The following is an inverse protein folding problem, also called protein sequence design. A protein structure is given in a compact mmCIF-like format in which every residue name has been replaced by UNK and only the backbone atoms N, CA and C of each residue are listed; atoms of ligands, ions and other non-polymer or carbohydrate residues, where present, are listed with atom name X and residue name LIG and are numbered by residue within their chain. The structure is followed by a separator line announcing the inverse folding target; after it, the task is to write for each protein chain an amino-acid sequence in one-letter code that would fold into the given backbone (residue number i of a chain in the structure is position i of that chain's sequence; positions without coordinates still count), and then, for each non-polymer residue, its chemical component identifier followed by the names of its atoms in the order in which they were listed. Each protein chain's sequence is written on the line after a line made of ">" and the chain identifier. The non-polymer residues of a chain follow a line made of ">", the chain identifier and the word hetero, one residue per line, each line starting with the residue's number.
data_IF_627709633224
#
_entry.id   IF_627709633224
#
_cell.length_a   1.000
_cell.length_b   1.000
_cell.length_c   1.000
_cell.angle_alpha   90.00
_cell.angle_beta   90.00
_cell.angle_gamma   90.00
#
_symmetry.space_group_name_H-M   'P 1'
#
loop_
_entity.id
_entity.type
_entity.pdbx_description
1 polymer ?
#
# COMPACT_ATOMS: atom_id res chain seq x y z
N UNK A 1 -15.29 22.84 -91.25
CA UNK A 1 -13.57 22.98 -90.63
C UNK A 1 -13.89 23.07 -89.40
N UNK A 2 -15.40 22.41 -88.33
CA UNK A 2 -15.35 22.92 -87.33
C UNK A 2 -15.05 21.47 -86.33
N UNK A 3 -14.68 20.21 -86.81
CA UNK A 3 -13.88 19.28 -86.02
C UNK A 3 -12.93 19.31 -85.15
N UNK A 4 -11.69 20.27 -85.78
CA UNK A 4 -10.74 20.41 -84.87
C UNK A 4 -10.42 20.96 -83.67
N UNK A 5 -11.84 21.88 -83.55
CA UNK A 5 -11.50 22.77 -82.77
C UNK A 5 -12.40 22.28 -81.47
N UNK A 6 -13.38 21.28 -81.50
CA UNK A 6 -14.04 20.57 -80.58
C UNK A 6 -13.18 19.29 -80.11
N UNK A 7 -12.40 18.77 -80.40
CA UNK A 7 -11.35 17.98 -79.98
C UNK A 7 -10.07 18.44 -79.33
N UNK A 8 -9.39 19.93 -79.79
CA UNK A 8 -9.00 20.50 -79.00
C UNK A 8 -9.61 20.81 -77.90
N UNK A 9 -10.66 21.68 -77.41
CA UNK A 9 -11.30 22.12 -76.52
C UNK A 9 -11.22 21.00 -75.49
N UNK A 10 -12.35 19.64 -75.74
CA UNK A 10 -11.95 18.65 -75.33
C UNK A 10 -11.06 17.97 -74.30
N UNK A 11 -10.06 18.07 -75.40
CA UNK A 11 -8.34 17.54 -74.84
C UNK A 11 -7.54 18.60 -73.68
N UNK A 12 -8.33 19.87 -73.99
CA UNK A 12 -7.54 20.81 -72.92
C UNK A 12 -8.56 20.81 -71.75
N UNK A 13 -10.37 20.58 -72.02
CA UNK A 13 -10.67 19.91 -70.55
C UNK A 13 -10.29 19.18 -69.98
N UNK A 14 -10.07 18.28 -70.31
CA UNK A 14 -9.44 16.99 -70.22
C UNK A 14 -7.98 16.88 -69.69
N UNK A 15 -7.27 17.98 -69.82
CA UNK A 15 -5.69 18.02 -68.93
C UNK A 15 -6.57 19.27 -68.02
N UNK A 16 -6.97 20.17 -67.94
CA UNK A 16 -7.57 21.10 -67.16
C UNK A 16 -8.06 20.61 -65.61
N UNK A 17 -8.88 19.39 -66.23
CA UNK A 17 -9.79 17.96 -64.94
C UNK A 17 -8.69 17.51 -64.67
N UNK A 18 -7.49 16.92 -64.98
CA UNK A 18 -6.40 15.86 -64.54
C UNK A 18 -5.13 16.97 -63.71
N UNK A 19 -5.41 18.00 -64.47
CA UNK A 19 -4.68 18.94 -63.45
C UNK A 19 -4.78 19.53 -61.99
N UNK A 20 -6.65 20.10 -61.90
CA UNK A 20 -7.46 20.27 -60.95
C UNK A 20 -7.51 18.72 -60.05
N UNK A 21 -8.18 17.82 -60.72
CA UNK A 21 -8.21 16.54 -60.12
C UNK A 21 -6.77 15.96 -59.02
N UNK A 22 -5.45 16.21 -59.81
CA UNK A 22 -4.41 15.69 -59.22
C UNK A 22 -4.00 16.97 -57.71
N UNK A 23 -4.85 18.10 -57.94
CA UNK A 23 -3.96 19.34 -56.92
C UNK A 23 -4.99 18.54 -55.52
N UNK A 24 -6.19 18.68 -56.09
CA UNK A 24 -7.11 18.08 -55.17
C UNK A 24 -7.12 16.72 -54.68
N UNK A 25 -6.12 15.55 -54.88
CA UNK A 25 -6.24 14.55 -53.95
C UNK A 25 -4.68 14.80 -53.65
N UNK A 26 -3.90 15.42 -53.64
CA UNK A 26 -2.71 15.81 -52.78
C UNK A 26 -3.20 16.74 -51.90
N UNK A 27 -3.93 17.74 -51.89
CA UNK A 27 -4.39 18.46 -50.76
C UNK A 27 -5.06 17.38 -49.61
N UNK A 28 -6.24 16.21 -49.81
CA UNK A 28 -6.46 15.80 -49.34
C UNK A 28 -5.38 14.78 -48.36
N UNK A 29 -4.69 13.86 -49.57
CA UNK A 29 -3.86 13.37 -48.82
C UNK A 29 -3.23 13.67 -47.70
N UNK A 30 -2.55 15.47 -48.32
CA UNK A 30 -1.79 15.85 -47.11
C UNK A 30 -2.36 16.64 -46.17
N UNK A 31 -4.07 16.60 -45.94
CA UNK A 31 -4.53 16.61 -44.89
C UNK A 31 -5.18 15.40 -44.23
N UNK A 32 -5.21 14.48 -44.86
CA UNK A 32 -5.59 13.15 -44.26
C UNK A 32 -4.64 12.61 -43.19
N UNK A 33 -3.18 13.08 -44.14
CA UNK A 33 -2.20 12.56 -43.19
C UNK A 33 -1.60 13.25 -42.07
N UNK A 34 -1.96 14.36 -42.29
CA UNK A 34 -1.87 15.38 -40.62
C UNK A 34 -2.68 15.34 -39.60
N UNK A 35 -4.28 14.90 -40.38
CA UNK A 35 -4.83 14.02 -39.29
C UNK A 35 -4.51 12.90 -38.36
N UNK A 36 -3.92 12.33 -39.36
CA UNK A 36 -3.29 11.14 -38.95
C UNK A 36 -2.57 11.06 -37.73
N UNK A 37 -1.31 11.59 -38.10
CA UNK A 37 -0.43 11.90 -37.42
C UNK A 37 -0.61 12.90 -36.14
N UNK A 38 -1.51 13.74 -36.17
CA UNK A 38 -2.32 14.22 -34.46
C UNK A 38 -2.67 13.16 -33.65
N UNK A 39 -3.76 12.50 -34.52
CA UNK A 39 -3.89 11.21 -34.23
C UNK A 39 -3.45 10.29 -32.92
N UNK A 40 -2.30 10.13 -33.81
CA UNK A 40 -1.08 9.28 -33.27
C UNK A 40 -0.12 9.72 -32.17
N UNK A 41 0.25 10.89 -32.48
CA UNK A 41 0.98 12.28 -31.47
C UNK A 41 -0.11 12.32 -30.15
N UNK A 42 -1.65 11.92 -29.83
CA UNK A 42 -2.25 12.28 -28.61
C UNK A 42 -2.49 10.57 -28.48
N UNK A 43 -2.46 9.69 -29.24
CA UNK A 43 -3.04 8.57 -28.47
C UNK A 43 -1.07 8.22 -28.10
N UNK A 44 -0.50 8.19 -28.52
CA UNK A 44 0.99 8.05 -28.10
C UNK A 44 1.06 8.93 -26.77
N UNK A 45 0.90 10.16 -26.61
CA UNK A 45 1.17 11.09 -25.56
C UNK A 45 -0.03 10.15 -24.27
N UNK A 46 -1.04 10.01 -24.48
CA UNK A 46 -1.99 9.08 -23.71
C UNK A 46 -1.78 7.94 -23.01
N UNK A 47 -0.92 7.12 -24.35
CA UNK A 47 -0.15 5.74 -23.44
C UNK A 47 1.15 5.94 -22.68
N UNK A 48 1.97 7.28 -22.94
CA UNK A 48 3.27 7.28 -22.05
C UNK A 48 2.48 8.13 -21.13
N UNK A 49 1.57 8.78 -20.71
CA UNK A 49 1.08 9.34 -19.51
C UNK A 49 0.60 8.12 -18.52
N UNK A 50 -0.19 7.14 -19.11
CA UNK A 50 -0.60 5.71 -18.82
C UNK A 50 -0.06 4.88 -17.99
N UNK A 51 1.11 4.69 -19.14
CA UNK A 51 2.58 3.92 -18.85
C UNK A 51 3.48 4.65 -17.23
N UNK A 52 3.56 6.06 -17.73
CA UNK A 52 4.05 6.53 -16.25
C UNK A 52 3.05 6.46 -15.18
N UNK A 53 1.93 6.21 -15.01
CA UNK A 53 0.93 6.56 -13.85
C UNK A 53 1.05 5.04 -13.62
N UNK A 54 1.31 4.05 -14.28
CA UNK A 54 1.53 3.06 -13.42
C UNK A 54 2.43 2.28 -13.32
N UNK A 55 3.70 2.84 -13.86
CA UNK A 55 5.22 2.68 -13.28
C UNK A 55 5.31 3.33 -12.08
N UNK A 56 4.35 4.68 -11.68
CA UNK A 56 4.49 4.82 -10.11
C UNK A 56 3.92 4.42 -9.56
N UNK A 57 2.69 3.89 -10.13
CA UNK A 57 1.66 2.61 -8.90
C UNK A 57 2.60 1.84 -8.20
N UNK A 58 3.21 0.79 -9.37
CA UNK A 58 3.85 -0.16 -8.86
C UNK A 58 5.10 0.06 -8.00
N UNK A 59 5.66 1.20 -8.21
CA UNK A 59 6.89 1.64 -7.31
C UNK A 59 6.29 1.82 -5.72
N UNK A 60 5.36 2.55 -5.63
CA UNK A 60 4.35 2.63 -4.53
C UNK A 60 4.16 1.88 -3.49
N UNK A 61 3.67 0.71 -4.72
CA UNK A 61 3.43 -0.73 -4.11
C UNK A 61 4.55 -1.29 -3.51
N UNK A 62 5.68 -1.39 -4.30
CA UNK A 62 7.14 -1.96 -4.08
C UNK A 62 7.44 -1.21 -2.75
N UNK A 63 7.14 -0.11 -2.75
CA UNK A 63 8.15 0.59 -1.40
C UNK A 63 7.51 0.40 -0.16
N UNK A 64 6.08 -0.08 -0.33
CA UNK A 64 5.08 0.05 0.40
C UNK A 64 5.19 -1.33 1.21
N UNK A 65 5.26 -2.44 0.34
CA UNK A 65 5.62 -4.02 0.63
C UNK A 65 7.09 -3.92 1.00
N UNK A 66 8.22 -3.36 0.42
CA UNK A 66 9.08 -3.26 1.19
C UNK A 66 9.67 -2.89 2.73
N UNK A 67 8.71 -1.49 3.12
CA UNK A 67 8.15 -1.09 4.33
C UNK A 67 8.04 -2.12 5.37
N UNK A 68 6.44 -2.70 5.07
CA UNK A 68 5.74 -3.38 5.62
C UNK A 68 6.86 -4.51 5.97
N UNK A 69 7.39 -5.66 4.87
CA UNK A 69 8.52 -6.50 5.90
C UNK A 69 9.37 -6.08 6.97
N UNK A 70 10.13 -4.81 6.86
CA UNK A 70 10.69 -4.44 7.78
C UNK A 70 10.27 -3.97 8.81
N UNK A 71 8.83 -3.43 8.79
CA UNK A 71 8.37 -3.48 10.02
C UNK A 71 7.62 -4.90 11.05
N UNK A 72 7.66 -5.90 9.85
CA UNK A 72 7.12 -7.16 10.38
C UNK A 72 8.08 -7.38 11.33
N UNK A 73 9.54 -7.56 10.72
CA UNK A 73 10.64 -8.06 11.42
C UNK A 73 10.79 -7.64 12.74
N UNK A 74 10.14 -6.23 12.56
CA UNK A 74 10.51 -5.02 13.95
C UNK A 74 9.11 -5.88 14.97
N UNK A 75 8.07 -6.49 14.56
CA UNK A 75 6.88 -6.87 14.77
C UNK A 75 7.55 -7.99 15.83
N UNK A 76 8.19 -9.15 14.83
CA UNK A 76 8.71 -10.28 15.48
C UNK A 76 9.28 -10.74 16.62
N UNK A 77 10.24 -9.56 16.49
CA UNK A 77 11.53 -9.44 17.73
C UNK A 77 10.41 -8.66 18.80
N UNK A 78 9.48 -7.83 19.22
CA UNK A 78 8.73 -7.90 20.05
C UNK A 78 7.58 -8.76 20.51
N UNK A 79 7.35 -9.34 19.69
CA UNK A 79 6.57 -10.48 19.59
C UNK A 79 7.07 -11.84 20.90
N UNK A 80 8.43 -11.68 20.61
CA UNK A 80 9.20 -12.85 21.32
C UNK A 80 9.47 -12.44 22.50
N UNK A 81 9.49 -11.10 23.03
CA UNK A 81 9.93 -10.44 24.46
C UNK A 81 8.30 -9.72 24.79
N UNK A 82 7.59 -10.17 24.31
CA UNK A 82 6.09 -9.39 24.73
C UNK A 82 6.06 -10.17 26.30
N UNK A 83 6.11 -11.03 26.56
CA UNK A 83 6.23 -11.48 27.82
C UNK A 83 6.61 -10.92 29.37
N UNK A 84 8.03 -10.11 28.72
CA UNK A 84 8.46 -9.34 29.72
C UNK A 84 8.28 -7.35 29.73
N UNK A 85 7.33 -7.35 28.81
CA UNK A 85 6.46 -5.83 28.98
C UNK A 85 6.01 -5.32 30.08
N UNK A 86 5.18 -6.43 31.45
CA UNK A 86 4.93 -6.10 32.48
C UNK A 86 5.94 -5.46 33.39
N UNK A 87 7.33 -6.18 33.41
CA UNK A 87 8.17 -5.84 34.29
C UNK A 87 9.56 -4.48 33.54
N UNK A 88 9.73 -3.91 32.31
CA UNK A 88 9.43 -3.28 31.91
C UNK A 88 10.24 -2.03 32.78
N UNK A 89 8.72 -1.57 33.44
CA UNK A 89 8.76 -0.89 34.30
C UNK A 89 8.74 -0.64 35.67
N UNK A 90 8.92 -1.55 36.08
CA UNK A 90 8.73 -1.90 37.47
C UNK A 90 9.65 -1.69 38.18
N UNK A 91 9.73 -1.11 39.55
CA UNK A 91 10.87 -1.18 40.40
C UNK A 91 11.43 -1.88 40.52
N UNK A 92 10.97 -2.89 40.76
CA UNK A 92 11.08 -4.35 41.45
C UNK A 92 10.54 -6.02 40.57
N UNK A 93 11.61 -5.56 39.81
CA UNK A 93 10.98 -6.97 38.55
C UNK A 93 11.25 -8.21 39.20
N UNK A 94 10.34 -8.84 38.17
CA UNK A 94 10.27 -10.53 38.72
C UNK A 94 11.10 -11.19 37.30
N UNK A 95 11.22 -10.64 36.26
CA UNK A 95 11.86 -11.59 34.92
C UNK A 95 13.36 -11.00 34.73
N UNK A 96 14.11 -11.76 34.57
CA UNK A 96 15.87 -11.14 34.33
C UNK A 96 15.84 -9.88 33.72
N UNK A 97 16.99 -9.28 33.87
CA UNK A 97 17.71 -7.92 33.15
C UNK A 97 17.40 -8.09 31.99
N UNK A 98 18.19 -9.24 31.21
CA UNK A 98 18.30 -9.51 29.87
C UNK A 98 16.68 -9.11 29.18
N UNK A 99 15.63 -10.16 30.05
CA UNK A 99 14.72 -10.40 28.79
C UNK A 99 13.93 -9.03 29.05
N UNK A 100 13.86 -7.70 30.12
CA UNK A 100 13.37 -6.64 30.38
C UNK A 100 14.36 -5.65 29.27
N UNK A 101 15.96 -5.63 28.77
CA UNK A 101 16.49 -5.32 28.54
C UNK A 101 16.05 -5.40 26.48
N UNK A 102 15.94 -6.54 26.50
CA UNK A 102 15.74 -6.99 24.92
C UNK A 102 14.23 -6.46 24.73
N UNK A 103 13.11 -6.76 25.96
CA UNK A 103 11.64 -5.91 25.74
C UNK A 103 12.03 -4.54 25.28
N UNK A 104 12.37 -3.84 25.82
CA UNK A 104 12.73 -2.26 25.75
C UNK A 104 13.41 -2.07 24.30
N UNK A 105 14.41 -2.45 23.92
CA UNK A 105 14.76 -2.74 22.57
C UNK A 105 13.80 -2.54 21.77
N UNK A 106 13.15 -4.23 21.56
CA UNK A 106 12.36 -4.08 20.76
C UNK A 106 11.06 -3.23 20.65
N UNK A 107 10.54 -2.80 21.52
CA UNK A 107 9.33 -1.54 22.07
C UNK A 107 9.98 -0.10 21.07
N UNK A 108 11.34 -0.02 21.49
CA UNK A 108 12.03 0.98 21.16
C UNK A 108 12.06 0.92 19.62
N UNK A 109 12.61 -0.08 18.67
CA UNK A 109 12.67 -0.89 17.55
C UNK A 109 11.30 -0.34 16.70
N UNK A 110 10.37 -0.78 17.47
CA UNK A 110 8.84 -0.27 16.59
C UNK A 110 8.46 0.76 16.78
N UNK A 111 8.61 1.64 17.99
CA UNK A 111 8.66 2.86 18.08
C UNK A 111 9.69 3.80 16.82
N UNK A 112 10.42 3.07 16.60
CA UNK A 112 11.51 3.79 15.38
C UNK A 112 10.58 3.91 14.17
N UNK A 113 9.92 2.57 14.21
CA UNK A 113 9.27 1.68 13.15
C UNK A 113 8.36 3.29 12.70
N UNK A 114 7.60 4.01 13.46
CA UNK A 114 6.69 4.76 13.19
C UNK A 114 7.48 5.62 12.50
N UNK A 115 8.57 5.61 12.48
CA UNK A 115 9.29 7.28 12.22
C UNK A 115 10.05 7.05 10.52
N UNK A 116 10.40 5.95 10.71
CA UNK A 116 10.86 5.61 9.39
C UNK A 116 10.27 4.43 8.22
N UNK A 117 10.02 3.78 8.15
CA UNK A 117 9.68 2.54 7.49
C UNK A 117 7.83 3.05 6.99
N UNK A 118 6.87 3.38 8.30
CA UNK A 118 5.76 3.96 7.85
C UNK A 118 5.12 4.71 7.09
N UNK A 119 5.81 5.49 6.98
CA UNK A 119 6.04 7.40 5.84
C UNK A 119 5.36 6.46 4.69
N UNK A 120 6.16 5.25 3.93
CA UNK A 120 6.52 4.30 3.01
C UNK A 120 5.54 3.41 2.39
N UNK A 121 4.63 3.00 3.19
CA UNK A 121 2.88 2.58 3.51
C UNK A 121 1.80 3.98 2.84
N UNK A 122 1.69 3.07 1.46
CA UNK A 122 0.68 4.11 1.39
C UNK A 122 -0.89 3.80 2.02
N UNK A 123 -1.02 3.23 2.41
CA UNK A 123 -2.87 2.35 3.21
C UNK A 123 -2.82 3.16 4.11
N UNK A 124 -3.87 4.57 4.28
CA UNK A 124 -3.74 5.03 5.85
C UNK A 124 -4.51 4.39 7.04
N UNK A 125 -4.89 3.36 6.44
CA UNK A 125 -5.82 2.52 7.76
C UNK A 125 -4.44 1.57 8.51
N UNK A 126 -3.76 0.91 7.20
CA UNK A 126 -2.40 0.28 8.06
C UNK A 126 -1.91 1.14 9.05
N UNK A 127 -1.55 2.52 8.72
CA UNK A 127 -0.43 3.37 9.27
C UNK A 127 -1.14 3.56 10.67
N UNK A 128 -2.36 3.88 10.67
CA UNK A 128 -2.93 3.62 11.90
C UNK A 128 -3.55 2.66 12.72
N UNK A 129 -3.80 1.05 12.39
CA UNK A 129 -3.31 0.07 13.28
C UNK A 129 -2.02 -0.07 13.37
N UNK A 130 -0.83 0.68 13.08
CA UNK A 130 0.68 0.10 13.30
C UNK A 130 0.57 1.22 14.92
N UNK A 131 0.33 2.62 14.73
CA UNK A 131 0.12 3.77 15.50
C UNK A 131 -0.61 3.19 16.81
N UNK A 132 -1.48 2.56 16.35
CA UNK A 132 -2.37 2.36 17.80
C UNK A 132 -1.39 1.25 18.49
N UNK A 133 -0.92 0.52 17.41
CA UNK A 133 -0.38 -0.68 18.42
C UNK A 133 1.13 -0.37 19.32
N UNK A 134 1.59 0.84 18.19
CA UNK A 134 3.07 0.93 19.34
C UNK A 134 2.20 1.95 20.85
N UNK A 135 1.30 2.43 20.76
CA UNK A 135 0.27 2.91 21.50
C UNK A 135 0.31 1.88 22.78
N UNK A 136 -0.50 0.80 22.15
CA UNK A 136 -0.97 -0.12 23.30
C UNK A 136 0.24 -0.65 23.88
N UNK A 137 0.98 -0.99 23.26
CA UNK A 137 2.91 -1.71 23.85
C UNK A 137 3.27 -0.65 24.71
N UNK A 138 3.01 0.65 24.82
CA UNK A 138 3.92 1.75 25.81
C UNK A 138 2.92 1.75 26.99
N UNK A 139 1.58 2.06 26.98
CA UNK A 139 0.27 2.02 27.54
C UNK A 139 0.37 0.69 28.65
N UNK A 140 0.63 -0.63 27.74
CA UNK A 140 1.23 -1.81 28.51
C UNK A 140 2.32 -1.89 29.30
N UNK A 141 3.52 -1.55 28.94
CA UNK A 141 4.25 -1.47 29.60
C UNK A 141 4.50 -0.74 30.47
N UNK A 142 3.78 0.58 30.59
CA UNK A 142 3.30 1.67 31.51
C UNK A 142 3.08 1.20 33.15
N UNK A 143 1.96 0.49 32.19
CA UNK A 143 1.00 0.07 33.32
C UNK A 143 0.62 -1.63 34.11
N UNK A 144 1.61 -2.28 33.10
CA UNK A 144 2.70 -3.34 33.94
C UNK A 144 3.00 -3.21 35.71
N UNK A 145 3.85 -1.53 35.54
CA UNK A 145 4.06 -0.75 36.96
C UNK A 145 2.93 -1.33 37.78
N UNK A 146 1.84 -1.24 37.23
CA UNK A 146 0.69 -0.93 38.93
C UNK A 146 -0.91 -1.29 38.19
N UNK A 147 -0.90 -1.87 37.43
CA UNK A 147 -2.32 -3.19 37.05
C UNK A 147 -2.58 -4.37 37.79
N UNK A 148 -3.92 -4.29 37.69
CA UNK A 148 -4.34 -5.67 38.32
C UNK A 148 -4.39 -7.17 37.71
N UNK A 149 -4.45 -6.79 36.04
CA UNK A 149 -4.24 -8.32 35.80
C UNK A 149 -2.83 -8.18 34.41
N UNK A 150 -1.94 -8.36 34.70
CA UNK A 150 -0.86 -8.05 33.82
C UNK A 150 -0.94 -9.11 32.73
N UNK A 151 -1.84 -10.09 32.66
CA UNK A 151 -1.52 -11.42 31.88
C UNK A 151 -2.46 -11.28 30.58
N UNK A 152 -3.90 -10.47 31.07
CA UNK A 152 -4.73 -10.32 30.22
C UNK A 152 -3.99 -9.42 29.77
N UNK A 153 -3.48 -8.12 29.73
CA UNK A 153 -2.73 -7.62 29.24
C UNK A 153 -1.89 -7.28 28.42
N UNK A 154 -0.77 -8.54 28.62
CA UNK A 154 -0.27 -8.86 27.73
C UNK A 154 -0.77 -9.69 26.40
N UNK A 155 -2.10 -10.49 26.83
CA UNK A 155 -2.95 -11.48 25.73
C UNK A 155 -3.67 -10.22 24.91
N UNK A 156 -3.59 -9.79 25.54
CA UNK A 156 -4.35 -8.40 24.63
C UNK A 156 -3.56 -7.71 23.11
N UNK A 157 -2.50 -7.68 23.95
CA UNK A 157 -1.14 -6.71 23.17
C UNK A 157 -1.06 -7.61 22.17
N UNK A 158 -0.73 -9.05 22.33
CA UNK A 158 -0.18 -10.02 21.56
C UNK A 158 -1.02 -10.15 20.94
N UNK A 159 -2.58 -10.09 20.60
CA UNK A 159 -3.58 -10.52 19.50
C UNK A 159 -3.28 -9.39 18.71
N UNK A 160 -3.49 -8.24 19.32
CA UNK A 160 -3.63 -6.96 18.40
C UNK A 160 -2.38 -6.87 17.72
N UNK A 161 -1.09 -7.46 18.43
CA UNK A 161 0.11 -7.54 17.48
C UNK A 161 -0.02 -8.52 16.39
N UNK A 162 -0.81 -9.73 16.38
CA UNK A 162 -0.97 -10.78 15.49
C UNK A 162 -1.57 -9.85 14.53
N UNK A 163 -2.85 -9.56 14.93
CA UNK A 163 -3.70 -8.80 13.73
C UNK A 163 -3.47 -7.63 12.99
N UNK A 164 -2.21 -6.60 13.72
CA UNK A 164 -1.32 -6.01 12.27
C UNK A 164 -0.09 -6.74 12.02
N UNK A 165 -0.15 -8.20 12.14
CA UNK A 165 1.34 -8.60 11.12
C UNK A 165 0.28 -9.33 10.01
N UNK A 166 -0.87 -9.87 10.74
CA UNK A 166 -1.55 -10.52 9.35
C UNK A 166 -1.80 -8.71 8.13
N UNK A 167 -2.23 -7.73 9.20
CA UNK A 167 -2.72 -6.98 7.87
C UNK A 167 -1.50 -5.94 7.31
N UNK A 168 0.20 -6.56 7.80
CA UNK A 168 1.00 -6.14 7.07
C UNK A 168 1.31 -7.09 5.67
N UNK A 169 0.88 -8.49 6.58
CA UNK A 169 1.10 -9.78 5.21
C UNK A 169 0.23 -9.11 3.82
N UNK A 170 -1.11 -8.35 4.62
CA UNK A 170 -2.16 -8.02 2.85
C UNK A 170 -1.43 -6.95 2.05
N UNK A 171 0.00 -6.00 2.88
CA UNK A 171 0.05 -5.30 2.25
C UNK A 171 1.18 -5.28 1.00
N UNK A 172 1.96 -6.52 1.61
CA UNK A 172 2.96 -7.42 1.01
C UNK A 172 2.37 -7.51 0.00
N UNK A 173 1.33 -8.90 -0.10
CA UNK A 173 0.68 -9.41 -0.85
C UNK A 173 -0.46 -8.10 -1.88
N UNK A 174 -0.85 -6.71 -1.10
CA UNK A 174 -1.41 -5.68 -1.99
C UNK A 174 -2.44 -6.31 -2.06
N UNK A 175 -3.07 -6.83 -1.05
CA UNK A 175 -4.44 -7.63 -0.99
C UNK A 175 -5.23 -6.36 -0.51
N UNK A 176 -6.91 -6.17 -0.31
CA UNK A 176 -7.25 -5.35 0.55
C UNK A 176 -7.26 -5.72 2.34
N UNK A 177 -6.46 -4.53 3.02
CA UNK A 177 -6.59 -5.43 4.25
C UNK A 177 -7.51 -5.81 4.78
N UNK A 178 -7.40 -6.71 6.04
CA UNK A 178 -8.54 -7.04 6.78
C UNK A 178 -9.71 -6.47 7.94
N UNK A 179 -10.95 -6.87 7.79
CA UNK A 179 -11.82 -5.71 8.10
C UNK A 179 -11.37 -4.73 9.59
N UNK A 180 -11.75 -3.83 9.63
CA UNK A 180 -11.47 -3.12 10.76
C UNK A 180 -11.73 -3.02 11.79
N UNK A 181 -11.12 -3.72 12.96
CA UNK A 181 -11.39 -4.15 14.45
C UNK A 181 -11.05 -3.11 15.56
N UNK A 182 -11.68 -2.54 16.45
CA UNK A 182 -11.56 -1.81 17.05
C UNK A 182 -10.50 -2.31 18.03
N UNK A 183 -9.33 -1.46 18.80
CA UNK A 183 -8.11 -2.22 19.33
C UNK A 183 -8.80 -2.28 20.88
N UNK A 184 -8.41 -3.50 21.51
CA UNK A 184 -8.19 -3.69 23.17
C UNK A 184 -8.11 -2.51 23.91
N UNK A 185 -9.17 -2.34 24.79
CA UNK A 185 -9.27 -0.96 25.67
C UNK A 185 -9.04 -1.91 26.81
N UNK A 186 -7.27 -1.46 27.64
CA UNK A 186 -6.97 -1.67 28.34
C UNK A 186 -7.43 -1.65 29.60
N UNK A 187 -8.38 -0.50 30.37
CA UNK A 187 -9.12 -0.49 31.33
C UNK A 187 -10.24 -1.30 31.20
N UNK A 188 -10.71 -2.02 30.68
CA UNK A 188 -12.02 -2.68 30.68
C UNK A 188 -12.14 -3.43 31.81
N UNK A 189 -13.58 -3.67 32.75
CA UNK A 189 -14.05 -4.69 33.59
C UNK A 189 -13.80 -5.93 33.24
N UNK A 190 -13.90 -6.27 31.74
CA UNK A 190 -14.22 -7.95 30.93
C UNK A 190 -12.89 -8.28 31.44
N UNK A 191 -13.48 -9.53 31.95
CA UNK A 191 -11.65 -10.71 31.67
C UNK A 191 -11.33 -11.20 30.67
N UNK A 192 -12.48 -11.80 29.05
CA UNK A 192 -12.29 -11.63 28.16
C UNK A 192 -10.91 -11.09 27.29
N UNK A 193 -9.83 -11.66 26.25
CA UNK A 193 -8.93 -11.20 25.76
C UNK A 193 -9.91 -10.79 24.35
N UNK A 194 -9.09 -9.96 23.83
CA UNK A 194 -9.67 -9.13 22.77
C UNK A 194 -8.86 -10.11 21.84
N UNK A 195 -9.86 -10.27 20.55
CA UNK A 195 -9.52 -10.72 19.22
C UNK A 195 -10.12 -10.33 18.52
N UNK A 196 -10.10 -10.20 17.10
CA UNK A 196 -10.63 -9.97 15.95
C UNK A 196 -12.04 -10.71 16.00
N UNK A 197 -13.11 -10.36 15.41
CA UNK A 197 -14.03 -10.81 15.63
C UNK A 197 -14.19 -11.75 13.89
N UNK A 198 -13.17 -11.44 13.20
CA UNK A 198 -12.88 -12.44 11.76
C UNK A 198 -11.71 -13.32 12.22
N UNK A 199 -11.88 -14.16 13.54
CA UNK A 199 -11.35 -14.75 13.69
C UNK A 199 -11.03 -16.57 12.74
N UNK A 200 -11.72 -16.22 12.22
CA UNK A 200 -11.22 -17.78 11.02
C UNK A 200 -10.30 -17.31 10.46
N UNK A 201 -9.92 -15.96 9.59
CA UNK A 201 -8.86 -16.15 8.39
C UNK A 201 -7.71 -15.80 9.27
N UNK A 202 -7.21 -15.34 10.35
CA UNK A 202 -6.31 -14.52 11.19
C UNK A 202 -5.26 -15.69 12.24
N UNK A 203 -6.16 -16.75 12.64
CA UNK A 203 -5.29 -17.44 13.79
C UNK A 203 -5.32 -19.22 13.62
N UNK A 204 -5.09 -19.11 12.23
CA UNK A 204 -5.20 -20.58 11.24
C UNK A 204 -3.68 -21.34 11.91
N UNK A 205 -3.08 -20.23 12.23
CA UNK A 205 -1.76 -20.51 12.61
C UNK A 205 -1.13 -21.47 13.92
N UNK A 206 -0.73 -22.67 13.87
CA UNK A 206 -0.55 -23.31 15.14
C UNK A 206 0.39 -23.10 16.05
N UNK A 207 1.29 -21.91 15.93
CA UNK A 207 1.79 -21.10 16.94
C UNK A 207 1.18 -20.28 18.13
N UNK A 208 0.00 -20.37 17.63
CA UNK A 208 -1.47 -19.36 18.26
C UNK A 208 -1.80 -19.75 19.63
N UNK A 209 -1.33 -21.35 19.84
CA UNK A 209 -1.55 -22.11 21.18
C UNK A 209 -2.83 -22.06 21.18
N UNK A 210 -3.54 -23.75 21.66
CA UNK A 210 -4.33 -24.50 21.86
C UNK A 210 -4.21 -24.65 23.41
#
# INVERSE_FOLDING_TARGET
>A
MTDWTDLISQALSALLGTVVGGAITVLVARWQTAKTINAQTQLAAEQHAASVQLARAERERDNSAAAAKLLLERLADLYAWLPSLPDVALENPRLSEHARVRCAEAMESVRRGMFTELFSITDTEMRERYRVLVRLVYDAGRRGAGGQRPERLIRDVRSYLRYVQVSLGFVIDGEPLPIHEEPPILDRDSPAVWSPSSSSVIWSDPADGS
#
